data_IF_548689341575
#
_entry.id   IF_548689341575
#
_cell.length_a   1.000
_cell.length_b   1.000
_cell.length_c   1.000
_cell.angle_alpha   90.00
_cell.angle_beta   90.00
_cell.angle_gamma   90.00
#
_symmetry.space_group_name_H-M   'P 1'
#
loop_
_entity.id
_entity.type
_entity.pdbx_description
1 polymer ?
#
# COMPACT_ATOMS: atom_id res chain seq x y z
N UNK A 1 -1.08 -15.92 6.20
CA UNK A 1 0.19 -14.86 5.80
C UNK A 1 1.83 -14.75 6.72
N UNK A 2 2.67 -14.69 6.10
CA UNK A 2 3.72 -14.83 6.73
C UNK A 2 4.15 -13.16 7.15
N UNK A 3 3.54 -12.60 8.30
CA UNK A 3 3.92 -11.17 8.86
C UNK A 3 5.55 -11.02 8.64
N UNK A 4 6.61 -11.24 8.96
CA UNK A 4 7.54 -10.95 8.99
C UNK A 4 8.15 -10.65 7.97
N UNK A 5 7.76 -11.77 6.95
CA UNK A 5 8.30 -11.26 5.20
C UNK A 5 7.91 -10.46 4.57
N UNK A 6 6.44 -9.92 4.79
CA UNK A 6 5.87 -8.86 4.49
C UNK A 6 6.23 -7.68 4.87
N UNK A 7 6.76 -7.53 5.94
CA UNK A 7 7.47 -6.55 6.83
C UNK A 7 8.95 -6.53 5.80
N UNK A 8 9.25 -7.17 6.04
CA UNK A 8 11.08 -7.39 4.95
C UNK A 8 10.67 -6.51 3.88
N UNK A 9 9.55 -7.02 2.77
CA UNK A 9 9.18 -6.38 1.65
C UNK A 9 8.53 -4.89 1.64
N UNK A 10 8.12 -4.55 2.70
CA UNK A 10 7.81 -3.47 3.19
C UNK A 10 8.88 -2.47 3.28
N UNK A 11 9.64 -2.90 4.31
CA UNK A 11 10.86 -2.14 4.44
C UNK A 11 12.02 -1.97 3.15
N UNK A 12 11.86 -2.83 2.34
CA UNK A 12 13.14 -2.92 1.27
C UNK A 12 12.21 -1.92 0.19
N UNK A 13 10.73 -1.78 -0.01
CA UNK A 13 10.21 -0.83 -0.91
C UNK A 13 10.11 0.71 -0.32
N UNK A 14 10.32 0.73 1.16
CA UNK A 14 10.40 1.86 1.74
C UNK A 14 11.61 2.55 1.32
N UNK A 15 12.51 2.08 1.19
CA UNK A 15 14.12 2.06 1.19
C UNK A 15 14.50 2.37 -0.25
N UNK A 16 13.99 1.12 -1.25
CA UNK A 16 14.21 1.47 -3.05
C UNK A 16 13.94 2.47 -3.24
N UNK A 17 12.72 2.85 -2.98
CA UNK A 17 11.53 4.09 -3.30
C UNK A 17 11.94 5.57 -3.02
N UNK A 18 12.39 4.80 -1.14
CA UNK A 18 11.97 6.42 -0.51
C UNK A 18 10.70 6.71 -0.55
N UNK A 19 10.29 5.64 -0.30
CA UNK A 19 8.18 5.85 0.11
C UNK A 19 8.18 5.51 1.17
N UNK A 20 6.36 5.36 1.51
CA UNK A 20 5.59 4.80 2.64
C UNK A 20 4.71 3.34 1.79
N UNK A 21 5.40 2.19 1.82
CA UNK A 21 4.62 1.23 1.61
C UNK A 21 3.69 0.60 2.88
N UNK A 22 2.47 0.11 2.11
CA UNK A 22 1.25 -0.32 3.07
C UNK A 22 0.81 -1.64 2.86
N UNK A 23 0.99 -2.84 3.69
CA UNK A 23 -0.13 -3.60 3.53
C UNK A 23 -1.31 -3.72 4.04
N UNK A 24 -2.47 -3.14 3.65
CA UNK A 24 -3.85 -3.21 3.86
C UNK A 24 -4.57 -4.70 4.08
N UNK A 25 -5.41 -4.71 4.77
CA UNK A 25 -6.20 -5.98 4.84
C UNK A 25 -7.78 -5.99 4.61
N UNK A 26 -8.17 -5.92 3.96
CA UNK A 26 -9.53 -5.83 3.50
C UNK A 26 -10.53 -7.06 3.51
N UNK A 27 -11.82 -7.10 4.26
CA UNK A 27 -12.42 -8.68 4.42
C UNK A 27 -13.63 -8.04 2.99
N UNK A 28 -13.86 -9.66 2.34
CA UNK A 28 -14.19 -9.77 1.56
C UNK A 28 -15.72 -10.06 1.55
N UNK A 29 -17.27 -9.85 0.97
CA UNK A 29 -18.26 -10.56 1.65
C UNK A 29 -18.24 -11.59 0.54
N UNK A 30 -19.08 -12.52 1.03
CA UNK A 30 -19.53 -13.66 0.16
C UNK A 30 -20.10 -13.86 -1.15
N UNK A 31 -20.15 -13.09 -1.05
CA UNK A 31 -21.23 -13.00 -2.41
C UNK A 31 -20.57 -12.59 -3.78
N UNK A 32 -20.47 -12.75 -4.81
CA UNK A 32 -19.90 -12.41 -6.40
C UNK A 32 -18.86 -11.25 -6.10
N UNK A 33 -17.60 -11.53 -6.23
CA UNK A 33 -16.36 -11.03 -6.30
C UNK A 33 -15.92 -10.28 -7.73
N UNK A 34 -15.90 -8.94 -7.04
CA UNK A 34 -16.18 -7.08 -8.06
C UNK A 34 -15.06 -6.72 -7.31
N UNK A 35 -14.01 -6.57 -7.62
CA UNK A 35 -12.94 -5.95 -6.74
C UNK A 35 -13.16 -4.21 -6.66
N UNK A 36 -13.57 -3.87 -7.83
CA UNK A 36 -13.97 -2.32 -8.53
C UNK A 36 -15.03 -1.89 -7.32
N UNK A 37 -15.68 -2.88 -7.02
CA UNK A 37 -16.96 -2.16 -6.15
C UNK A 37 -16.83 -2.56 -4.87
N UNK A 38 -15.95 -3.95 -4.42
CA UNK A 38 -15.43 -4.02 -3.25
C UNK A 38 -14.79 -2.90 -2.31
N UNK A 39 -13.73 -2.61 -3.35
CA UNK A 39 -12.52 -1.48 -2.50
C UNK A 39 -13.63 -0.40 -2.47
N UNK A 40 -14.76 0.24 -4.01
CA UNK A 40 -15.10 1.25 -3.31
C UNK A 40 -16.19 1.06 -2.05
N UNK A 41 -16.58 0.43 -1.90
CA UNK A 41 -17.62 -0.03 -0.48
C UNK A 41 -16.27 0.53 0.58
N UNK A 42 -15.20 -0.28 0.25
CA UNK A 42 -14.78 -0.22 1.84
C UNK A 42 -13.71 1.45 2.10
N UNK A 43 -13.86 1.94 0.81
CA UNK A 43 -13.44 4.09 0.77
C UNK A 43 -14.45 4.57 1.44
N UNK A 44 -15.83 3.87 0.95
CA UNK A 44 -17.19 4.58 1.55
C UNK A 44 -17.74 4.38 3.16
N UNK A 45 -16.76 3.29 3.53
CA UNK A 45 -17.26 2.90 5.04
C UNK A 45 -15.97 3.24 5.59
N UNK A 46 -15.24 3.87 4.85
CA UNK A 46 -13.60 4.30 5.74
C UNK A 46 -12.67 3.30 6.39
N UNK A 47 -13.47 1.81 5.90
CA UNK A 47 -12.17 0.93 6.20
C UNK A 47 -11.31 0.98 5.85
N UNK A 48 -11.36 1.53 4.74
CA UNK A 48 -9.46 1.57 3.54
C UNK A 48 -8.92 2.52 5.03
N UNK A 49 -9.27 3.76 4.92
CA UNK A 49 -8.69 4.89 5.95
C UNK A 49 -8.43 4.18 7.28
N UNK A 50 -9.35 3.20 7.98
CA UNK A 50 -8.74 2.27 9.21
C UNK A 50 -7.64 1.67 8.93
N UNK A 51 -7.59 0.80 7.91
CA UNK A 51 -6.12 0.16 7.29
C UNK A 51 -5.07 0.76 7.25
N UNK A 52 -5.05 2.11 6.65
CA UNK A 52 -4.08 2.70 7.07
C UNK A 52 -3.57 3.21 8.14
N UNK A 53 -4.68 3.64 8.66
CA UNK A 53 -4.42 4.01 10.42
C UNK A 53 -3.55 2.84 11.32
N UNK A 54 -4.17 1.53 11.19
CA UNK A 54 -3.53 0.57 11.54
C UNK A 54 -2.02 0.19 11.18
N UNK A 55 -2.30 0.23 10.07
CA UNK A 55 -0.56 0.04 9.36
C UNK A 55 0.31 1.53 10.20
N UNK A 56 -0.07 2.61 9.91
CA UNK A 56 0.40 3.50 10.45
C UNK A 56 1.08 3.45 11.85
N UNK A 57 0.26 3.24 12.83
CA UNK A 57 0.78 2.87 14.24
C UNK A 57 1.52 1.40 14.57
N UNK A 58 1.36 0.77 13.70
CA UNK A 58 2.11 -0.85 13.44
C UNK A 58 3.78 -0.68 12.94
N UNK A 59 3.62 0.40 11.98
CA UNK A 59 4.77 0.79 11.58
C UNK A 59 5.63 2.04 12.63
N UNK A 60 4.90 2.25 13.82
CA UNK A 60 5.18 3.59 14.05
C UNK A 60 5.58 4.97 13.27
N UNK A 61 4.60 4.82 12.16
CA UNK A 61 4.35 6.64 11.80
C UNK A 61 3.79 7.09 11.94
N UNK A 62 3.62 8.41 11.81
CA UNK A 62 2.92 9.24 12.04
C UNK A 62 2.13 10.27 11.02
N UNK A 63 2.07 9.94 9.32
CA UNK A 63 1.44 10.01 8.37
C UNK A 63 -0.35 10.16 8.40
N UNK A 64 -0.94 9.68 9.42
CA UNK A 64 -2.37 9.48 9.48
C UNK A 64 -2.93 9.36 11.20
N UNK A 65 -1.73 9.37 11.89
CA UNK A 65 -1.96 9.87 13.62
C UNK A 65 -0.75 10.98 14.14
N UNK A 66 -1.35 11.06 14.54
CA UNK A 66 -0.80 11.98 15.08
C UNK A 66 -0.03 11.81 17.16
N UNK A 67 0.88 12.38 17.60
CA UNK A 67 2.03 11.91 18.52
C UNK A 67 1.27 12.76 19.71
N UNK A 68 0.33 12.32 20.43
CA UNK A 68 0.45 13.56 21.62
C UNK A 68 0.73 12.79 22.91
N UNK A 69 1.39 14.28 23.82
CA UNK A 69 2.43 13.68 25.02
C UNK A 69 1.38 14.35 26.15
N UNK A 70 0.69 13.24 26.45
CA UNK A 70 -0.28 14.04 27.74
C UNK A 70 0.08 14.36 29.11
N UNK A 71 -0.03 15.39 29.60
CA UNK A 71 0.71 16.00 30.99
C UNK A 71 0.93 15.08 31.89
N UNK A 72 -0.61 14.11 32.11
CA UNK A 72 -0.55 13.22 33.26
C UNK A 72 -0.04 11.34 32.34
N UNK A 73 0.27 11.57 31.73
CA UNK A 73 0.47 10.12 30.73
C UNK A 73 1.91 9.65 30.90
N UNK A 74 2.22 8.14 31.28
CA UNK A 74 3.65 7.60 31.24
C UNK A 74 4.44 7.32 29.64
N UNK A 75 3.06 7.55 28.66
CA UNK A 75 3.50 7.18 27.62
C UNK A 75 2.92 8.33 26.77
N UNK A 76 3.36 8.58 25.35
CA UNK A 76 3.04 9.11 24.26
C UNK A 76 1.59 8.38 24.24
N UNK A 77 0.65 9.23 23.41
CA UNK A 77 -0.43 8.36 23.25
C UNK A 77 -0.73 8.72 21.51
N UNK A 78 -0.84 8.00 20.38
CA UNK A 78 -0.94 7.88 18.65
C UNK A 78 -3.03 8.09 18.70
N UNK A 79 -2.88 9.39 18.21
CA UNK A 79 -4.60 9.72 18.17
C UNK A 79 -4.68 9.97 16.30
N UNK A 80 -5.35 8.96 15.86
CA UNK A 80 -5.67 9.25 14.24
C UNK A 80 -6.46 10.92 14.02
N UNK A 81 -5.50 11.15 13.22
CA UNK A 81 -5.93 12.68 12.46
C UNK A 81 -7.21 13.09 12.06
N UNK A 82 -8.11 13.77 12.09
CA UNK A 82 -8.92 14.07 11.04
C UNK A 82 -8.71 14.46 9.93
N UNK A 83 -9.53 13.43 9.04
CA UNK A 83 -9.60 13.68 7.53
C UNK A 83 -9.98 12.61 7.03
N UNK A 84 -9.89 12.50 5.85
CA UNK A 84 -10.48 11.22 4.46
C UNK A 84 -9.13 11.09 3.66
N UNK A 85 -9.39 9.98 3.53
CA UNK A 85 -7.83 9.48 2.54
C UNK A 85 -8.33 9.46 1.11
N UNK A 86 -9.80 8.71 0.90
CA UNK A 86 -10.77 8.52 -0.34
C UNK A 86 -10.54 9.95 -1.01
N UNK A 87 -10.62 10.45 -1.96
CA UNK A 87 -10.66 11.74 -3.00
C UNK A 87 -11.93 11.73 -3.31
N UNK A 88 -13.07 10.83 -3.35
CA UNK A 88 -14.02 10.65 -3.83
C UNK A 88 -14.57 10.40 -5.30
N UNK A 89 -13.46 9.62 -5.96
CA UNK A 89 -13.30 8.96 -7.15
C UNK A 89 -14.36 7.66 -6.85
N UNK A 90 -15.25 6.97 -7.89
CA UNK A 90 -15.91 6.23 -8.00
C UNK A 90 -15.67 5.12 -9.20
N UNK A 91 -14.95 5.76 -10.02
CA UNK A 91 -14.56 4.90 -10.94
C UNK A 91 -13.24 4.61 -10.89
N UNK A 92 -13.24 3.51 -10.52
CA UNK A 92 -12.32 2.44 -9.83
C UNK A 92 -11.71 1.90 -11.25
N UNK A 93 -10.51 1.33 -12.06
CA UNK A 93 -10.27 0.70 -12.85
C UNK A 93 -8.81 0.04 -11.91
N UNK A 94 -9.19 -1.74 -12.45
CA UNK A 94 -8.62 -2.92 -12.11
C UNK A 94 -7.77 -3.88 -12.99
N UNK A 95 -6.59 -4.05 -13.00
CA UNK A 95 -6.19 -4.91 -14.07
C UNK A 95 -5.30 -6.23 -13.58
N UNK A 96 -6.22 -7.43 -13.68
CA UNK A 96 -6.15 -8.81 -13.42
C UNK A 96 -4.38 -8.91 -13.98
N UNK A 97 -3.95 -9.61 -13.04
CA UNK A 97 -1.75 -9.60 -13.40
C UNK A 97 -1.56 -11.12 -13.70
N UNK A 98 -0.89 -11.65 -14.11
CA UNK A 98 -0.38 -12.90 -13.72
C UNK A 98 0.77 -12.75 -12.69
N UNK A 99 1.04 -13.70 -12.11
CA UNK A 99 2.44 -13.95 -11.12
C UNK A 99 4.02 -13.19 -11.86
N UNK A 100 4.09 -13.74 -12.69
CA UNK A 100 5.39 -13.02 -13.57
C UNK A 100 5.38 -11.71 -13.98
N UNK A 101 4.13 -11.06 -14.18
CA UNK A 101 3.99 -9.61 -14.25
C UNK A 101 4.07 -8.63 -12.55
N UNK A 102 3.32 -9.68 -11.46
CA UNK A 102 3.59 -9.36 -10.43
C UNK A 102 4.92 -9.25 -10.04
N UNK A 103 5.69 -10.28 -10.07
CA UNK A 103 6.83 -10.53 -9.93
C UNK A 103 8.24 -9.09 -10.33
N UNK A 104 7.46 -9.07 -11.84
CA UNK A 104 8.72 -8.10 -12.93
C UNK A 104 7.99 -6.54 -11.97
N UNK A 105 6.95 -6.33 -11.42
CA UNK A 105 6.47 -4.93 -10.67
C UNK A 105 7.39 -4.99 -9.61
N UNK A 106 7.43 -5.76 -8.67
CA UNK A 106 7.90 -5.76 -7.15
C UNK A 106 9.50 -5.74 -7.72
N UNK A 107 9.86 -6.29 -8.44
CA UNK A 107 11.62 -6.42 -9.04
C UNK A 107 11.83 -4.90 -10.01
N UNK A 108 11.04 -4.15 -10.64
CA UNK A 108 11.31 -2.92 -11.15
C UNK A 108 11.75 -1.52 -9.61
N UNK A 109 10.97 -2.00 -8.68
CA UNK A 109 10.40 -0.76 -7.75
C UNK A 109 11.81 -1.02 -6.44
N UNK A 110 12.34 -2.51 -6.68
CA UNK A 110 13.32 -3.02 -5.77
C UNK A 110 14.28 -2.22 -6.22
N UNK A 111 14.86 -2.60 -7.30
CA UNK A 111 16.11 -2.45 -8.00
C UNK A 111 16.12 -1.39 -9.07
N UNK A 112 15.03 -0.67 -9.01
CA UNK A 112 15.15 0.50 -10.21
C UNK A 112 15.36 0.54 -11.28
N UNK A 113 14.98 -0.69 -12.19
CA UNK A 113 15.06 -0.67 -13.60
C UNK A 113 14.99 -0.10 -14.24
N UNK A 114 13.76 0.92 -13.94
CA UNK A 114 12.84 1.67 -14.90
C UNK A 114 12.06 1.35 -16.17
N UNK A 115 11.68 -0.05 -15.69
CA UNK A 115 10.67 -0.74 -16.91
C UNK A 115 9.38 0.01 -16.82
N UNK A 116 9.06 0.10 -15.24
CA UNK A 116 7.62 0.19 -15.09
C UNK A 116 7.31 1.84 -14.07
N UNK A 117 8.45 2.23 -13.07
CA UNK A 117 8.47 3.15 -12.45
C UNK A 117 9.82 3.91 -12.80
N UNK A 118 9.36 4.99 -12.57
CA UNK A 118 10.89 6.46 -12.61
C UNK A 118 11.35 5.47 -11.03
N UNK A 119 12.72 5.59 -11.33
CA UNK A 119 13.95 5.53 -10.31
C UNK A 119 13.71 6.28 -9.00
N UNK A 120 13.75 5.96 -8.04
CA UNK A 120 14.36 7.32 -7.29
C UNK A 120 15.64 7.63 -7.22
N UNK A 121 15.42 9.19 -6.67
CA UNK A 121 16.62 9.68 -6.86
C UNK A 121 17.27 9.81 -5.50
N UNK A 122 16.33 9.62 -4.51
CA UNK A 122 16.75 9.67 -2.95
C UNK A 122 16.46 8.28 -2.29
N UNK A 123 16.17 7.00 -2.85
CA UNK A 123 15.89 5.68 -2.48
C UNK A 123 17.53 4.80 -2.79
N UNK A 124 17.61 3.84 -1.76
CA UNK A 124 18.69 2.77 -1.72
C UNK A 124 18.19 1.40 -2.59
N UNK A 125 18.60 0.82 -4.08
CA UNK A 125 17.59 0.00 -4.65
C UNK A 125 18.64 -0.86 -3.88
N UNK A 126 17.66 -2.70 -3.66
CA UNK A 126 18.52 -3.69 -3.61
C UNK A 126 19.41 -4.05 -4.78
N UNK A 127 20.16 -4.84 -4.59
CA UNK A 127 20.74 -5.47 -5.93
C UNK A 127 19.93 -6.65 -6.64
N UNK A 128 19.73 -7.26 -7.54
CA UNK A 128 19.09 -8.30 -7.87
C UNK A 128 19.37 -9.29 -7.48
N UNK A 129 20.29 -10.07 -6.96
CA UNK A 129 19.85 -11.30 -6.24
C UNK A 129 18.99 -10.93 -4.87
N UNK A 130 19.57 -10.29 -4.12
CA UNK A 130 18.68 -10.31 -3.17
C UNK A 130 16.97 -10.17 -3.09
N UNK A 131 16.69 -9.14 -4.18
CA UNK A 131 15.58 -8.57 -4.82
C UNK A 131 14.74 -9.94 -4.79
N UNK A 132 15.50 -10.89 -6.16
CA UNK A 132 14.94 -12.05 -6.71
C UNK A 132 14.53 -12.64 -5.25
N UNK A 133 15.32 -13.21 -4.37
CA UNK A 133 14.93 -13.99 -3.51
C UNK A 133 13.86 -13.51 -2.56
N UNK A 134 13.57 -12.45 -2.11
CA UNK A 134 12.65 -11.57 -1.84
C UNK A 134 11.40 -11.77 -2.29
N UNK A 135 11.27 -11.35 -3.40
CA UNK A 135 10.04 -11.76 -3.95
C UNK A 135 9.82 -13.01 -4.44
N UNK A 136 10.91 -13.45 -4.55
CA UNK A 136 10.17 -15.48 -4.80
C UNK A 136 9.65 -16.12 -3.45
N UNK A 137 10.70 -15.39 -2.58
CA UNK A 137 9.80 -16.13 -0.67
C UNK A 137 8.25 -15.53 -0.65
N UNK A 138 8.09 -14.49 -1.10
CA UNK A 138 6.98 -13.65 -1.11
C UNK A 138 5.51 -13.95 -2.52
N UNK A 139 5.87 -14.43 -3.27
CA UNK A 139 4.91 -15.39 -4.41
C UNK A 139 4.85 -16.59 -3.92
N UNK A 140 6.00 -17.46 -3.16
CA UNK A 140 5.76 -18.92 -2.87
C UNK A 140 4.75 -18.98 -1.77
N UNK A 141 5.22 -17.65 -0.67
CA UNK A 141 4.10 -17.53 0.27
C UNK A 141 2.76 -17.42 -0.05
N UNK A 142 2.29 -16.56 -0.79
CA UNK A 142 1.18 -16.44 -1.73
C UNK A 142 0.39 -17.62 -1.97
N UNK A 143 1.53 -18.59 -2.50
CA UNK A 143 0.92 -19.67 -3.51
C UNK A 143 0.38 -20.82 -2.28
N UNK A 144 1.18 -21.06 -1.06
CA UNK A 144 1.45 -21.52 0.24
C UNK A 144 0.25 -21.32 1.02
N UNK A 145 -0.43 -19.79 0.91
CA UNK A 145 -1.68 -19.76 1.74
C UNK A 145 -2.67 -19.90 1.20
N UNK A 146 -2.77 -19.67 -0.46
CA UNK A 146 -4.10 -19.85 -1.20
C UNK A 146 -3.47 -20.51 -2.78
N UNK A 147 -3.53 -21.43 -3.06
CA UNK A 147 -3.08 -21.84 -4.21
C UNK A 147 -3.61 -21.08 -5.78
N UNK A 148 -5.05 -20.79 -5.50
CA UNK A 148 -5.80 -20.15 -6.25
C UNK A 148 -5.60 -18.54 -6.11
N UNK A 149 -4.89 -17.95 -6.19
CA UNK A 149 -4.47 -16.68 -5.42
C UNK A 149 -4.19 -15.64 -7.20
N UNK A 150 -4.90 -14.41 -6.54
CA UNK A 150 -5.29 -13.84 -7.68
C UNK A 150 -4.91 -12.16 -7.55
N UNK A 151 -3.98 -11.58 -8.54
CA UNK A 151 -3.31 -10.34 -8.15
C UNK A 151 -3.98 -9.20 -9.16
N UNK A 152 -4.24 -8.10 -9.17
CA UNK A 152 -4.54 -6.94 -9.72
C UNK A 152 -4.17 -5.57 -9.52
N UNK A 153 -3.62 -5.23 -10.92
CA UNK A 153 -3.34 -4.15 -10.49
C UNK A 153 -4.05 -2.45 -10.47
N UNK A 154 -4.52 -1.52 -9.34
CA UNK A 154 -5.21 -1.11 -9.55
C UNK A 154 -4.71 0.56 -9.75
N UNK A 155 -5.42 1.08 -10.64
CA UNK A 155 -4.99 2.38 -10.66
C UNK A 155 -5.12 3.65 -9.56
N UNK A 156 -3.85 4.43 -9.73
CA UNK A 156 -3.74 5.10 -8.37
C UNK A 156 -4.67 6.59 -8.34
N UNK A 157 -5.61 6.62 -8.81
CA UNK A 157 -6.47 8.03 -8.96
C UNK A 157 -7.72 8.13 -8.02
N UNK A 158 -7.44 7.21 -7.16
CA UNK A 158 -8.38 7.31 -6.14
C UNK A 158 -8.36 7.65 -4.64
N UNK A 159 -7.05 7.69 -4.04
CA UNK A 159 -6.83 8.75 -3.17
C UNK A 159 -6.16 9.82 -3.05
N UNK A 160 -6.51 11.10 -2.28
CA UNK A 160 -5.83 11.92 -2.07
C UNK A 160 -4.60 12.08 -2.49
N UNK A 161 -3.92 13.27 -3.04
CA UNK A 161 -2.68 13.27 -3.53
C UNK A 161 -1.86 14.00 -1.94
N UNK A 162 -0.66 13.82 -1.96
CA UNK A 162 0.03 14.35 -0.59
C UNK A 162 -0.21 16.17 -0.55
N UNK A 163 -0.21 16.28 -2.04
CA UNK A 163 0.04 17.94 -2.20
C UNK A 163 -1.54 18.45 -1.99
N UNK A 164 -2.43 17.71 -2.04
CA UNK A 164 -4.14 18.14 -1.47
C UNK A 164 -4.01 18.31 -0.03
N UNK A 165 -3.15 18.11 0.70
CA UNK A 165 -3.48 17.98 2.36
C UNK A 165 -3.33 19.71 2.98
N UNK A 166 -2.28 20.77 1.43
CA UNK A 166 -1.96 22.05 2.19
C UNK A 166 -3.50 23.00 1.65
N UNK A 167 -3.64 22.39 0.37
CA UNK A 167 -4.51 22.83 0.22
C UNK A 167 -6.21 22.84 0.89
N UNK A 168 -6.57 21.92 1.56
CA UNK A 168 -7.82 21.75 2.36
C UNK A 168 -8.02 22.04 3.61
N UNK A 169 -6.95 22.90 4.13
CA UNK A 169 -7.18 23.06 5.63
C UNK A 169 -6.62 21.91 6.61
N UNK A 170 -5.64 21.09 5.72
CA UNK A 170 -5.55 19.78 6.83
C UNK A 170 -6.46 18.72 6.48
N UNK A 171 -7.61 18.42 6.17
CA UNK A 171 -9.01 17.49 5.96
C UNK A 171 -8.62 16.37 4.92
N UNK A 172 -7.70 16.66 3.38
CA UNK A 172 -7.72 15.83 2.69
C UNK A 172 -6.17 14.99 2.47
N UNK A 173 -6.30 13.52 3.75
CA UNK A 173 -5.01 13.14 4.14
C UNK A 173 -4.69 12.29 2.86
N UNK A 174 -3.07 12.96 2.14
CA UNK A 174 -2.65 12.45 0.99
C UNK A 174 -2.09 11.05 1.00
N UNK A 175 -1.82 10.26 0.29
CA UNK A 175 -0.85 9.17 0.24
C UNK A 175 -0.01 9.28 -1.19
N UNK A 176 -0.95 8.92 -2.31
CA UNK A 176 -0.05 8.84 -3.56
C UNK A 176 0.61 10.12 -4.17
N UNK A 177 1.67 10.16 -4.24
CA UNK A 177 2.35 11.67 -4.88
C UNK A 177 2.29 11.93 -6.55
N UNK A 178 1.81 11.28 -7.33
CA UNK A 178 1.28 11.37 -8.48
C UNK A 178 2.84 11.42 -9.53
N UNK A 179 3.65 10.92 -8.79
CA UNK A 179 5.36 11.02 -9.82
C UNK A 179 6.02 9.73 -10.51
N UNK A 180 4.90 8.71 -10.88
CA UNK A 180 5.30 7.73 -11.87
C UNK A 180 5.78 6.24 -10.98
N UNK A 181 5.60 6.95 -9.56
CA UNK A 181 6.15 5.19 -8.61
C UNK A 181 5.08 4.60 -8.02
N UNK A 182 3.70 5.36 -7.83
CA UNK A 182 2.66 4.81 -7.07
C UNK A 182 1.97 3.54 -7.94
N UNK A 183 1.66 2.79 -7.06
CA UNK A 183 1.74 1.59 -6.96
C UNK A 183 0.30 1.20 -6.06
N UNK A 184 -0.57 0.38 -6.61
CA UNK A 184 -1.88 0.17 -5.72
C UNK A 184 -2.11 -1.23 -6.65
N UNK A 185 -1.34 -3.14 -5.24
CA UNK A 185 -1.62 -4.10 -6.21
C UNK A 185 -2.33 -4.88 -5.32
N UNK A 186 -3.13 -5.22 -5.46
CA UNK A 186 -4.57 -6.46 -4.91
C UNK A 186 -3.86 -7.06 -4.90
N UNK A 187 -3.99 -8.01 -3.92
CA UNK A 187 -4.28 -9.74 -3.81
C UNK A 187 -5.30 -10.31 -2.99
N UNK A 188 -6.13 -10.87 -3.62
CA UNK A 188 -7.09 -11.80 -2.98
C UNK A 188 -6.90 -12.91 -2.75
N UNK A 189 -6.70 -13.44 -1.82
CA UNK A 189 -5.97 -15.01 -0.99
C UNK A 189 -7.56 -15.18 0.13
N UNK A 190 -7.41 -16.51 0.01
CA UNK A 190 -8.33 -17.09 1.08
C UNK A 190 -10.19 -16.43 1.70
N UNK A 191 -10.59 -15.71 0.60
CA UNK A 191 -11.41 -14.49 0.75
C UNK A 191 -11.27 -13.59 1.13
N UNK A 192 -10.11 -12.72 1.21
CA UNK A 192 -9.51 -11.61 2.01
C UNK A 192 -8.95 -10.90 0.97
N UNK A 193 -9.01 -9.34 0.88
CA UNK A 193 -8.26 -8.62 -0.36
C UNK A 193 -7.13 -7.63 0.25
N UNK A 194 -6.27 -7.72 -0.08
CA UNK A 194 -4.70 -7.81 0.89
C UNK A 194 -4.38 -6.60 -0.65
N UNK A 195 -4.16 -4.99 0.51
CA UNK A 195 -3.81 -4.67 -0.97
C UNK A 195 -2.35 -3.76 -0.73
N UNK A 196 -1.07 -4.35 -0.96
CA UNK A 196 0.11 -3.45 -1.34
C UNK A 196 0.12 -2.02 -1.45
N UNK A 197 0.04 -1.13 -1.36
CA UNK A 197 0.70 0.43 -2.02
C UNK A 197 1.79 0.63 -1.24
N UNK A 198 2.60 1.21 -2.47
CA UNK A 198 3.69 2.52 -2.57
C UNK A 198 3.39 3.30 -2.89
N UNK A 199 4.28 4.38 -2.53
CA UNK A 199 4.26 6.14 -3.09
C UNK A 199 5.36 6.31 -4.02
N UNK A 200 5.64 7.35 -4.38
CA UNK A 200 6.88 7.79 -4.31
C UNK A 200 7.44 8.95 -5.56
N UNK A 201 8.16 9.87 -5.27
CA UNK A 201 8.73 10.69 -5.93
C UNK A 201 9.97 9.62 -7.29
N UNK A 202 9.74 10.26 -8.16
CA UNK A 202 10.58 9.79 -9.55
C UNK A 202 12.27 10.95 -9.40
#
# INVERSE_FOLDING_TARGET
>A
MNWALINSLLDALDTAANANAFWLELGTPQSTFDLEKLLLQHLRTGNFHFELVKQDVRREWNNYVEVIFPQNADLPVLLPKPGNTWNGTETISSQALAADEVEALLMDLLTGQKKYFTKSTAGTTLDWESASILVEEVLEMLQLTDPDWRAYRIATNFLNEVDDYYDSAYIKLGYFEGRGRDLALAFLLDDSLYILLTNGYG
#
